data_IF_334318198973
#
_entry.id   IF_334318198973
#
_cell.length_a   1.000
_cell.length_b   1.000
_cell.length_c   1.000
_cell.angle_alpha   90.00
_cell.angle_beta   90.00
_cell.angle_gamma   90.00
#
_symmetry.space_group_name_H-M   'P 1'
#
loop_
_entity.id
_entity.type
_entity.pdbx_description
1 polymer ?
#
# COMPACT_ATOMS: atom_id res chain seq x y z
N UNK A 1 -3.43 8.00 -7.74
CA UNK A 1 -2.00 7.20 -7.57
C UNK A 1 -2.38 6.12 -6.67
N UNK A 2 -1.20 4.93 -7.39
CA UNK A 2 -1.50 3.94 -6.60
C UNK A 2 -0.68 4.16 -5.44
N UNK A 3 0.20 5.14 -5.50
CA UNK A 3 0.78 5.07 -4.04
C UNK A 3 0.39 7.25 -3.46
N UNK A 4 -0.29 6.97 -1.98
CA UNK A 4 -0.19 8.08 -1.43
C UNK A 4 1.09 8.67 -0.20
N UNK A 5 1.62 9.08 -0.30
CA UNK A 5 2.59 9.80 1.11
C UNK A 5 2.13 11.14 1.69
N UNK A 6 1.88 10.90 2.96
CA UNK A 6 2.16 12.54 3.45
C UNK A 6 3.23 12.34 4.49
N UNK A 7 3.63 13.72 4.99
CA UNK A 7 4.73 13.24 6.08
C UNK A 7 4.53 14.69 6.56
N UNK A 8 4.65 14.16 7.72
CA UNK A 8 5.09 15.72 8.87
C UNK A 8 5.91 14.96 9.84
N UNK A 9 6.84 15.61 9.59
CA UNK A 9 8.82 16.11 10.47
C UNK A 9 8.80 14.24 10.71
N UNK A 10 8.71 13.36 12.00
CA UNK A 10 9.16 12.23 12.17
C UNK A 10 8.24 10.99 11.90
N UNK A 11 6.99 11.60 11.73
CA UNK A 11 6.08 10.73 10.98
C UNK A 11 5.55 10.50 9.66
N UNK A 12 5.27 9.55 9.32
CA UNK A 12 4.38 9.27 7.82
C UNK A 12 2.84 8.08 7.41
N UNK A 13 2.49 8.60 7.04
CA UNK A 13 1.32 7.59 6.52
C UNK A 13 1.43 7.56 5.25
N UNK A 14 1.51 6.09 4.89
CA UNK A 14 1.72 5.57 3.26
C UNK A 14 0.27 5.05 3.17
N UNK A 15 -0.19 5.59 2.13
CA UNK A 15 -1.36 4.77 1.31
C UNK A 15 -1.30 4.19 -0.15
N UNK A 16 -1.29 2.74 0.03
CA UNK A 16 -0.78 2.31 -1.39
C UNK A 16 -1.03 0.93 -1.80
N UNK A 17 -1.64 0.88 -3.16
CA UNK A 17 -1.85 -0.41 -3.56
C UNK A 17 -1.03 -1.54 -3.62
N UNK A 18 -1.37 -2.41 -3.45
CA UNK A 18 -0.31 -3.87 -3.56
C UNK A 18 -1.23 -5.24 -3.92
N UNK A 19 -0.12 -6.04 -4.60
CA UNK A 19 -0.05 -7.21 -5.11
C UNK A 19 0.62 -8.35 -4.84
N UNK A 20 -0.24 -9.64 -4.98
CA UNK A 20 0.12 -10.85 -4.07
C UNK A 20 0.34 -11.70 -5.45
N UNK A 21 1.64 -12.04 -5.90
CA UNK A 21 1.44 -13.44 -6.87
C UNK A 21 2.54 -14.06 -6.66
N UNK A 22 2.35 -15.71 -7.09
CA UNK A 22 2.70 -17.02 -6.59
C UNK A 22 4.23 -17.17 -7.35
N UNK A 23 3.97 -16.64 -8.69
CA UNK A 23 5.24 -16.42 -8.88
C UNK A 23 5.38 -15.08 -9.67
N UNK A 24 6.74 -14.34 -10.06
CA UNK A 24 6.57 -13.15 -10.59
C UNK A 24 6.26 -13.17 -12.09
N UNK A 25 6.57 -14.19 -13.19
CA UNK A 25 5.75 -14.34 -13.93
C UNK A 25 4.38 -14.50 -14.53
N UNK A 26 3.67 -14.69 -13.37
CA UNK A 26 2.51 -14.68 -13.33
C UNK A 26 1.59 -13.87 -13.64
N UNK A 27 0.72 -13.79 -15.03
CA UNK A 27 0.16 -12.60 -15.97
C UNK A 27 -0.71 -11.65 -14.75
N UNK A 28 -1.34 -12.68 -13.78
CA UNK A 28 -1.99 -11.86 -13.10
C UNK A 28 -2.08 -12.20 -11.47
N UNK A 29 -2.15 -11.17 -10.68
CA UNK A 29 -1.77 -11.08 -9.28
C UNK A 29 -2.94 -11.85 -8.92
N UNK A 30 -2.92 -12.51 -7.91
CA UNK A 30 -3.85 -13.60 -6.69
C UNK A 30 -4.93 -12.66 -6.13
N UNK A 31 -3.92 -11.65 -5.67
CA UNK A 31 -4.73 -10.81 -4.63
C UNK A 31 -4.58 -9.45 -4.36
N UNK A 32 -5.05 -8.13 -4.73
CA UNK A 32 -4.63 -7.07 -4.80
C UNK A 32 -5.53 -6.48 -3.34
N UNK A 33 -4.93 -5.44 -3.74
CA UNK A 33 -5.08 -4.68 -2.50
C UNK A 33 -5.05 -2.69 -1.65
N UNK A 34 -4.93 -2.18 -0.69
CA UNK A 34 -4.66 -1.25 0.09
C UNK A 34 -3.70 -2.01 1.03
N UNK A 35 -2.27 -1.31 1.33
CA UNK A 35 -1.93 -0.77 2.61
C UNK A 35 -1.81 0.35 3.07
N UNK A 36 -2.77 0.17 4.05
CA UNK A 36 -2.31 1.84 5.45
C UNK A 36 -1.63 1.57 5.97
N UNK A 37 -0.52 2.33 5.84
CA UNK A 37 1.13 2.06 6.86
C UNK A 37 1.52 3.36 7.37
N UNK A 38 1.24 3.10 8.81
CA UNK A 38 1.89 4.32 9.67
C UNK A 38 3.62 4.04 10.08
N UNK A 39 4.28 4.87 9.82
CA UNK A 39 5.98 4.96 10.12
C UNK A 39 6.16 6.31 10.82
N UNK A 40 7.12 5.76 11.87
CA UNK A 40 8.10 6.61 12.45
C UNK A 40 9.62 6.63 12.28
N UNK A 41 10.20 7.89 12.00
CA UNK A 41 11.44 8.13 11.91
C UNK A 41 12.24 8.20 13.43
N UNK A 42 13.33 7.48 13.86
CA UNK A 42 14.24 7.76 14.89
C UNK A 42 15.28 8.92 15.01
N UNK A 43 15.11 9.84 13.91
CA UNK A 43 15.96 10.46 13.33
C UNK A 43 17.35 9.40 12.48
N UNK A 44 17.67 8.52 12.57
CA UNK A 44 18.19 7.70 11.51
C UNK A 44 17.65 7.25 10.42
N UNK A 45 16.59 5.95 10.61
CA UNK A 45 16.15 5.33 9.57
C UNK A 45 14.26 5.53 10.21
N UNK A 46 14.02 5.12 8.85
CA UNK A 46 11.98 4.56 9.21
C UNK A 46 11.73 3.18 10.06
N UNK A 47 10.61 3.59 10.86
CA UNK A 47 9.92 2.10 11.07
C UNK A 47 8.82 1.88 10.73
N UNK A 48 8.38 0.93 10.21
CA UNK A 48 6.61 0.43 10.14
C UNK A 48 6.33 0.40 11.58
N UNK A 49 5.40 1.27 12.25
CA UNK A 49 4.92 1.74 13.71
C UNK A 49 3.25 0.70 13.27
N UNK A 50 2.57 0.77 12.08
CA UNK A 50 1.61 -0.14 12.11
C UNK A 50 1.15 -0.67 10.41
N UNK A 51 0.84 -1.44 10.55
CA UNK A 51 0.54 -2.28 8.78
C UNK A 51 -1.05 -2.63 9.02
N UNK A 52 -2.27 -1.94 8.22
CA UNK A 52 -3.10 -2.37 7.89
C UNK A 52 -3.29 -2.79 6.75
N UNK A 53 -4.29 -3.78 6.28
CA UNK A 53 -3.97 -4.44 5.08
C UNK A 53 -5.70 -4.54 4.64
N UNK A 54 -6.33 -4.19 3.26
CA UNK A 54 -7.58 -4.46 3.02
C UNK A 54 -7.27 -4.73 1.47
N UNK A 55 -7.40 -6.40 1.53
CA UNK A 55 -7.70 -6.63 -0.06
C UNK A 55 -9.23 -6.38 -0.98
N UNK A 56 -9.03 -6.38 -2.00
CA UNK A 56 -10.31 -6.32 -2.66
C UNK A 56 -11.83 -7.96 -2.58
N UNK A 57 -12.90 -7.61 -3.06
CA UNK A 57 -13.79 -8.62 -3.09
C UNK A 57 -14.72 -8.35 -3.74
N UNK A 58 -15.72 -9.08 -4.05
CA UNK A 58 -16.66 -8.68 -4.84
C UNK A 58 -17.62 -7.96 -4.05
N UNK A 59 -17.71 -7.08 -3.04
CA UNK A 59 -18.27 -5.95 -2.59
C UNK A 59 -17.31 -5.22 -3.03
N UNK A 60 -16.76 -4.87 -2.67
CA UNK A 60 -15.72 -4.03 -2.38
C UNK A 60 -14.37 -4.13 -3.83
N UNK A 61 -14.58 -3.67 -5.01
CA UNK A 61 -13.20 -3.11 -5.85
C UNK A 61 -12.35 -2.34 -5.73
N UNK A 62 -11.04 -2.65 -5.72
CA UNK A 62 -10.25 -1.52 -6.27
C UNK A 62 -10.57 -0.29 -6.95
N UNK A 63 -10.77 1.18 -6.26
CA UNK A 63 -11.00 2.03 -7.34
C UNK A 63 -10.10 2.57 -8.60
N UNK A 64 -10.51 2.83 -9.32
CA UNK A 64 -9.72 2.98 -10.40
C UNK A 64 -8.32 4.06 -10.12
N UNK A 65 -8.93 4.98 -9.29
CA UNK A 65 -7.75 6.39 -8.83
C UNK A 65 -6.59 5.74 -7.62
N UNK A 66 -6.68 4.50 -7.62
CA UNK A 66 -5.61 3.36 -7.03
C UNK A 66 -4.72 2.36 -7.56
N UNK A 67 -5.34 2.02 -9.23
CA UNK A 67 -4.38 1.59 -10.57
C UNK A 67 -3.37 2.34 -11.04
N UNK A 68 -3.69 3.51 -11.01
CA UNK A 68 -2.31 4.37 -11.90
C UNK A 68 -0.99 4.42 -10.99
N UNK A 69 0.04 4.03 -11.49
CA UNK A 69 0.86 4.69 -11.35
C UNK A 69 1.26 5.94 -11.86
N UNK A 70 1.67 6.99 -11.13
CA UNK A 70 1.99 8.22 -11.74
C UNK A 70 3.22 8.10 -11.93
#
# INVERSE_FOLDING_TARGET
KARTTETFGQIAHVFSTYEARRAKEDAKPFMRGINSIQLIHDGKRWYVLSLIWRAEDAALQLPERYLRNG
#
